data_IF_855506583581
#
_entry.id   IF_855506583581
#
_cell.length_a   1.000
_cell.length_b   1.000
_cell.length_c   1.000
_cell.angle_alpha   90.00
_cell.angle_beta   90.00
_cell.angle_gamma   90.00
#
_symmetry.space_group_name_H-M   'P 1'
#
loop_
_entity.id
_entity.type
_entity.pdbx_description
1 polymer ?
#
# COMPACT_ATOMS: atom_id res chain seq x y z
N UNK A 1 33.08 9.60 -60.80
CA UNK A 1 33.59 8.34 -60.47
C UNK A 1 34.60 8.46 -59.22
N UNK A 2 33.81 8.13 -58.08
CA UNK A 2 34.80 7.47 -56.95
C UNK A 2 35.13 8.20 -56.19
N UNK A 3 34.91 8.45 -54.37
CA UNK A 3 33.75 7.75 -53.58
C UNK A 3 33.76 8.24 -52.44
N UNK A 4 32.87 8.16 -51.81
CA UNK A 4 32.14 7.59 -50.41
C UNK A 4 32.96 7.98 -49.02
N UNK A 5 32.66 9.50 -48.83
CA UNK A 5 33.32 9.69 -46.95
C UNK A 5 31.93 8.82 -46.21
N UNK A 6 32.58 7.53 -45.60
CA UNK A 6 31.66 7.14 -44.44
C UNK A 6 31.37 8.05 -43.38
N UNK A 7 30.25 8.09 -42.94
CA UNK A 7 29.39 8.34 -41.98
C UNK A 7 29.23 7.03 -41.03
N UNK A 8 30.18 7.14 -40.32
CA UNK A 8 30.12 5.89 -38.84
C UNK A 8 28.67 6.65 -38.15
N UNK A 9 27.98 6.09 -38.48
CA UNK A 9 26.83 5.41 -37.54
C UNK A 9 26.93 5.61 -36.23
N UNK A 10 27.45 5.70 -35.20
CA UNK A 10 27.73 5.22 -34.01
C UNK A 10 26.31 4.97 -33.30
N UNK A 11 26.28 3.32 -33.65
CA UNK A 11 25.02 2.64 -32.59
C UNK A 11 25.18 3.12 -31.12
N UNK A 12 24.25 4.15 -30.76
CA UNK A 12 24.15 4.35 -29.33
C UNK A 12 24.17 2.67 -28.62
N UNK A 13 24.50 2.29 -28.02
CA UNK A 13 24.47 1.63 -27.19
C UNK A 13 23.28 1.97 -26.13
N UNK A 14 21.99 0.96 -26.50
CA UNK A 14 21.23 1.18 -26.00
C UNK A 14 21.39 0.34 -24.33
N UNK A 15 21.65 1.64 -23.39
CA UNK A 15 22.06 1.61 -21.81
C UNK A 15 20.36 0.56 -21.55
N UNK A 16 20.97 -0.67 -21.14
CA UNK A 16 20.14 -1.18 -20.18
C UNK A 16 20.01 -0.67 -18.85
N UNK A 17 18.81 -0.82 -18.51
CA UNK A 17 18.43 0.22 -17.17
C UNK A 17 19.47 -0.98 -16.44
N UNK A 18 20.32 -0.26 -15.82
CA UNK A 18 20.84 -0.66 -14.60
C UNK A 18 20.46 -1.27 -13.23
N UNK A 19 20.33 -1.89 -13.49
CA UNK A 19 19.36 -2.82 -12.40
C UNK A 19 20.05 -2.36 -10.92
N UNK A 20 19.22 -1.76 -9.90
CA UNK A 20 19.52 -1.11 -8.92
C UNK A 20 21.00 -2.40 -8.19
N UNK A 21 21.86 -1.74 -7.89
CA UNK A 21 23.15 -2.68 -6.92
C UNK A 21 22.33 -3.67 -6.08
N UNK A 22 23.02 -4.55 -5.83
CA UNK A 22 22.18 -5.54 -4.79
C UNK A 22 22.03 -4.59 -2.95
N UNK A 23 23.21 -3.93 -3.50
CA UNK A 23 23.45 -3.04 -1.73
C UNK A 23 21.92 -2.31 -1.84
N UNK A 24 21.50 -1.42 -3.23
CA UNK A 24 20.44 -0.89 -3.16
C UNK A 24 19.19 -1.46 -2.44
N UNK A 25 19.30 -2.62 -3.38
CA UNK A 25 17.80 -3.60 -3.10
C UNK A 25 18.05 -3.95 -1.66
N UNK A 26 18.71 -4.67 -1.01
CA UNK A 26 18.84 -4.76 0.29
C UNK A 26 18.65 -3.91 1.29
N UNK A 27 18.81 -2.23 1.00
CA UNK A 27 19.12 -1.14 1.80
C UNK A 27 16.92 -0.90 1.51
N UNK A 28 16.24 -1.13 0.47
CA UNK A 28 14.76 -0.96 0.05
C UNK A 28 14.47 -1.99 0.70
N UNK A 29 14.66 -3.46 0.91
CA UNK A 29 13.92 -4.40 1.57
C UNK A 29 14.58 -4.05 2.77
N UNK A 30 15.67 -3.52 3.69
CA UNK A 30 15.17 -3.19 5.34
C UNK A 30 14.23 -2.17 5.35
N UNK A 31 14.26 -0.77 4.25
CA UNK A 31 13.34 0.33 4.65
C UNK A 31 11.67 -0.52 4.68
N UNK A 32 11.26 -1.38 4.08
CA UNK A 32 10.06 -2.02 3.54
C UNK A 32 9.90 -2.69 4.92
N UNK A 33 10.42 -3.58 5.37
CA UNK A 33 10.86 -4.45 6.53
C UNK A 33 10.48 -3.43 7.51
N UNK A 34 10.97 -2.06 8.13
CA UNK A 34 10.44 -0.96 9.33
C UNK A 34 9.53 -0.46 8.72
N UNK A 35 9.10 -0.16 7.60
CA UNK A 35 7.90 0.39 7.45
C UNK A 35 6.85 -0.49 8.35
N UNK A 36 6.95 -2.01 7.41
CA UNK A 36 5.68 -2.65 7.94
C UNK A 36 6.00 -3.13 9.81
N UNK A 37 7.42 -3.13 10.16
CA UNK A 37 6.99 -3.56 11.54
C UNK A 37 6.15 -2.17 12.36
N UNK A 38 6.70 -0.63 11.55
CA UNK A 38 5.87 -0.12 12.59
C UNK A 38 4.79 0.20 12.33
N UNK A 39 4.00 -0.08 11.29
CA UNK A 39 2.49 -0.21 10.98
C UNK A 39 2.19 -1.66 11.86
N UNK A 40 2.54 -2.89 12.01
CA UNK A 40 2.05 -4.01 12.93
C UNK A 40 2.56 -3.33 14.08
N UNK A 41 2.96 -2.69 14.80
CA UNK A 41 3.54 -2.10 16.14
C UNK A 41 2.23 -0.68 16.37
N UNK A 42 1.89 -0.12 15.90
CA UNK A 42 0.88 0.81 15.49
C UNK A 42 -0.40 0.04 15.20
N UNK A 43 -0.39 -1.13 14.78
CA UNK A 43 -2.58 -2.03 14.92
C UNK A 43 -2.21 -2.43 16.16
N UNK A 44 -1.28 -3.12 16.96
CA UNK A 44 -1.02 -3.87 17.85
C UNK A 44 -1.11 -2.65 19.00
N UNK A 45 -0.65 -1.81 19.16
CA UNK A 45 -1.26 -0.51 20.41
C UNK A 45 -2.43 -0.12 20.06
N UNK A 46 -3.32 -0.21 18.69
CA UNK A 46 -4.75 0.27 18.74
C UNK A 46 -5.24 -0.80 19.23
N UNK A 47 -4.78 -2.16 19.27
CA UNK A 47 -5.83 -2.88 19.66
C UNK A 47 -5.85 -3.10 21.22
N UNK A 48 -4.73 -2.95 21.75
CA UNK A 48 -4.60 -2.90 23.28
C UNK A 48 -5.37 -1.91 23.92
N UNK A 49 -4.90 -1.09 23.25
CA UNK A 49 -6.44 0.79 23.52
C UNK A 49 -7.54 -0.16 23.71
N UNK A 50 -8.13 -0.48 22.47
CA UNK A 50 -9.42 -1.01 22.40
C UNK A 50 -10.17 -2.10 23.33
N UNK A 51 -8.68 -3.21 23.20
CA UNK A 51 -9.29 -4.00 24.42
C UNK A 51 -9.47 -3.18 25.90
N UNK A 52 -8.57 -2.76 25.91
CA UNK A 52 -8.80 -1.93 27.64
C UNK A 52 -9.79 -1.21 27.64
N UNK A 53 -10.84 -0.61 26.90
CA UNK A 53 -11.62 0.13 26.84
C UNK A 53 -12.96 -0.31 27.71
N UNK A 54 -13.63 0.13 28.41
CA UNK A 54 -14.98 -0.50 28.69
C UNK A 54 -16.33 -0.12 27.64
N UNK A 55 -17.44 -0.49 27.85
CA UNK A 55 -18.46 -0.62 27.18
C UNK A 55 -18.86 1.18 26.91
N UNK A 56 -18.63 2.12 27.81
CA UNK A 56 -19.20 3.21 27.92
C UNK A 56 -18.07 4.00 26.80
N UNK A 57 -16.79 3.80 27.30
CA UNK A 57 -15.64 4.42 26.27
C UNK A 57 -15.70 3.85 24.55
N UNK A 58 -16.00 2.76 24.78
CA UNK A 58 -16.28 2.01 23.30
C UNK A 58 -16.95 2.71 22.54
N UNK A 59 -18.54 2.49 23.44
CA UNK A 59 -19.49 3.46 23.00
C UNK A 59 -19.41 5.03 22.25
N UNK A 60 -18.91 5.84 22.99
CA UNK A 60 -18.06 6.96 22.76
C UNK A 60 -16.91 7.05 21.54
N UNK A 61 -15.95 5.97 21.69
CA UNK A 61 -15.09 6.03 20.61
C UNK A 61 -16.06 5.43 18.96
N UNK A 62 -16.34 4.84 19.03
CA UNK A 62 -17.73 4.67 17.78
C UNK A 62 -17.81 5.58 17.60
N UNK A 63 -18.35 6.40 18.07
CA UNK A 63 -19.57 7.18 17.67
C UNK A 63 -18.87 8.80 17.26
N UNK A 64 -17.83 8.90 18.16
CA UNK A 64 -16.48 9.65 16.81
C UNK A 64 -15.80 9.74 16.23
N UNK A 65 -15.56 8.08 15.79
CA UNK A 65 -14.67 7.66 14.83
C UNK A 65 -14.47 8.23 13.81
N UNK A 66 -13.03 9.04 13.32
CA UNK A 66 -12.31 9.30 12.61
C UNK A 66 -12.80 8.99 11.37
N UNK A 67 -12.88 10.68 10.57
CA UNK A 67 -13.05 10.23 9.17
C UNK A 67 -12.44 9.16 8.34
N UNK A 68 -11.34 9.48 8.24
CA UNK A 68 -10.27 8.51 7.56
C UNK A 68 -10.88 6.90 8.03
N UNK A 69 -10.84 6.70 9.43
CA UNK A 69 -11.70 4.95 9.73
C UNK A 69 -12.81 4.59 9.28
N UNK A 70 -14.34 5.43 9.02
CA UNK A 70 -15.08 5.44 8.60
C UNK A 70 -15.30 4.66 8.14
N UNK A 71 -15.68 3.61 7.98
CA UNK A 71 -16.17 2.31 6.94
C UNK A 71 -16.91 3.10 5.85
N UNK A 72 -17.20 2.69 4.63
CA UNK A 72 -18.19 3.07 3.67
C UNK A 72 -19.39 2.83 4.11
N UNK A 73 -20.57 3.14 4.17
CA UNK A 73 -21.87 3.12 4.48
C UNK A 73 -22.07 1.34 3.82
N UNK A 74 -22.28 0.22 4.32
CA UNK A 74 -22.38 -0.26 3.80
C UNK A 74 -24.28 -0.58 3.38
N UNK A 75 -24.82 -0.19 2.12
CA UNK A 75 -25.77 -0.16 1.31
C UNK A 75 -26.35 -1.22 2.09
N UNK A 76 -28.08 -0.97 2.58
CA UNK A 76 -28.73 -2.34 2.84
C UNK A 76 -28.92 -2.79 1.54
N UNK A 77 -28.45 -4.08 1.82
CA UNK A 77 -29.02 -5.11 0.90
C UNK A 77 -30.73 -5.18 0.64
N UNK A 78 -31.29 -4.86 -0.08
CA UNK A 78 -32.76 -4.92 -0.32
C UNK A 78 -33.31 -6.13 -0.05
N UNK A 79 -34.00 -5.58 0.91
CA UNK A 79 -35.26 -6.81 0.93
C UNK A 79 -35.14 -8.09 0.71
N UNK A 80 -34.22 -9.26 0.79
CA UNK A 80 -34.59 -10.43 0.63
C UNK A 80 -36.13 -11.14 0.33
N UNK A 81 -36.38 -11.01 -1.12
CA UNK A 81 -37.55 -11.05 -1.33
C UNK A 81 -37.83 -12.73 -1.50
N UNK A 82 -38.60 -13.23 -0.15
CA UNK A 82 -38.78 -14.32 -0.23
C UNK A 82 -39.80 -14.85 -1.13
N UNK A 83 -39.28 -16.10 -2.06
CA UNK A 83 -40.02 -16.99 -2.92
C UNK A 83 -40.73 -18.03 -2.11
N UNK A 84 -42.56 -17.11 -2.40
CA UNK A 84 -43.17 -17.92 -1.86
C UNK A 84 -43.08 -18.80 -3.30
N UNK A 85 -43.30 -20.81 -2.94
CA UNK A 85 -44.06 -21.59 -3.56
C UNK A 85 -45.25 -21.35 -3.68
#
# INVERSE_FOLDING_TARGET
MDKSKSKSKSKSVIEEPQGSTLQERKQHAEKEQQAVEKEVEELLTWTDMVEGMDESQLKNYVKNRPKHLKTAKREKIGKSRRVNE
#
